data_IF_556493354972
#
_entry.id   IF_556493354972
#
_cell.length_a   1.000
_cell.length_b   1.000
_cell.length_c   1.000
_cell.angle_alpha   90.00
_cell.angle_beta   90.00
_cell.angle_gamma   90.00
#
_symmetry.space_group_name_H-M   'P 1'
#
loop_
_entity.id
_entity.type
_entity.pdbx_description
1 polymer ?
#
# COMPACT_ATOMS: atom_id res chain seq x y z
N UNK A 1 -51.08 -25.23 -26.63
CA UNK A 1 -49.58 -25.57 -27.31
C UNK A 1 -48.59 -24.29 -26.59
N UNK A 2 -47.30 -24.89 -26.36
CA UNK A 2 -45.90 -24.64 -25.34
C UNK A 2 -45.83 -23.22 -25.34
N UNK A 3 -45.67 -22.45 -24.30
CA UNK A 3 -44.41 -21.30 -24.42
C UNK A 3 -43.04 -22.01 -23.86
N UNK A 4 -41.79 -22.24 -24.49
CA UNK A 4 -40.97 -22.19 -23.77
C UNK A 4 -40.40 -21.03 -23.46
N UNK A 5 -39.95 -21.25 -21.72
CA UNK A 5 -38.99 -19.72 -21.33
C UNK A 5 -37.67 -20.93 -20.77
N UNK A 6 -36.70 -20.35 -21.61
CA UNK A 6 -35.26 -21.06 -21.00
C UNK A 6 -35.15 -21.01 -19.56
N UNK A 7 -34.84 -21.15 -18.57
CA UNK A 7 -33.77 -21.24 -17.03
C UNK A 7 -32.39 -21.30 -17.59
N UNK A 8 -31.66 -20.23 -17.88
CA UNK A 8 -29.76 -19.60 -18.34
C UNK A 8 -29.33 -20.09 -17.03
N UNK A 9 -28.97 -21.35 -16.66
CA UNK A 9 -28.06 -21.56 -15.17
C UNK A 9 -27.00 -20.49 -15.38
N UNK A 10 -26.68 -19.65 -14.16
CA UNK A 10 -25.80 -18.69 -14.33
C UNK A 10 -24.52 -20.00 -13.60
N UNK A 11 -23.48 -19.88 -13.94
CA UNK A 11 -22.32 -20.24 -13.71
C UNK A 11 -21.39 -18.82 -12.99
N UNK A 12 -21.00 -18.55 -12.11
CA UNK A 12 -19.97 -17.90 -11.60
C UNK A 12 -19.54 -18.40 -11.61
N UNK A 13 -18.16 -18.49 -12.56
CA UNK A 13 -16.65 -18.57 -12.93
C UNK A 13 -15.73 -17.56 -12.32
N UNK A 14 -15.13 -17.82 -10.94
CA UNK A 14 -14.79 -16.30 -10.43
C UNK A 14 -13.37 -16.71 -10.94
N UNK A 15 -12.91 -16.62 -11.86
CA UNK A 15 -11.85 -15.95 -12.52
C UNK A 15 -11.14 -14.62 -12.47
N UNK A 16 -10.41 -14.28 -11.48
CA UNK A 16 -9.43 -12.76 -11.59
C UNK A 16 -10.78 -11.74 -11.14
N UNK A 17 -10.45 -11.57 -9.61
CA UNK A 17 -10.62 -10.49 -8.71
C UNK A 17 -9.61 -10.04 -7.90
N UNK A 18 -8.30 -10.31 -8.13
CA UNK A 18 -7.42 -10.11 -7.15
C UNK A 18 -8.04 -8.64 -6.34
N UNK A 19 -8.31 -8.17 -5.53
CA UNK A 19 -8.39 -7.16 -4.66
C UNK A 19 -9.53 -6.24 -4.57
N UNK A 20 -10.95 -6.90 -5.44
CA UNK A 20 -12.05 -6.36 -5.33
C UNK A 20 -13.46 -6.85 -4.30
N UNK A 21 -13.45 -6.18 -3.53
CA UNK A 21 -14.62 -7.28 -2.14
C UNK A 21 -16.02 -6.21 -3.10
N UNK A 22 -16.29 -7.25 -3.65
CA UNK A 22 -17.83 -6.77 -4.20
C UNK A 22 -18.35 -6.54 -2.99
N UNK A 23 -18.96 -5.53 -2.13
CA UNK A 23 -20.41 -4.80 -1.56
C UNK A 23 -21.42 -4.79 -1.94
N UNK A 24 -22.45 -5.63 -1.34
CA UNK A 24 -24.00 -5.29 -2.41
C UNK A 24 -24.37 -3.31 -1.80
N UNK A 25 -25.52 -3.24 -2.74
CA UNK A 25 -25.65 -1.89 -2.81
C UNK A 25 -26.20 -1.78 -1.27
N UNK A 26 -26.82 -2.12 -0.95
CA UNK A 26 -27.47 -2.22 0.52
C UNK A 26 -26.66 -2.16 1.68
N UNK A 27 -24.74 -2.61 1.52
CA UNK A 27 -24.30 -2.72 2.16
C UNK A 27 -22.96 -1.32 2.33
N UNK A 28 -23.06 -1.15 0.61
CA UNK A 28 -22.47 0.60 0.48
C UNK A 28 -23.39 1.49 1.51
N UNK A 29 -24.30 1.73 1.19
CA UNK A 29 -25.63 2.52 1.63
C UNK A 29 -25.60 2.45 3.40
N UNK A 30 -24.97 1.27 3.29
CA UNK A 30 -25.18 1.38 5.10
C UNK A 30 -23.50 2.02 5.59
N UNK A 31 -22.69 1.64 4.90
CA UNK A 31 -21.57 2.22 5.48
C UNK A 31 -21.26 3.86 4.61
N UNK A 32 -21.92 3.98 3.75
CA UNK A 32 -21.92 5.75 3.72
C UNK A 32 -22.83 6.06 5.12
N UNK A 33 -24.13 5.82 5.57
CA UNK A 33 -24.62 6.34 6.65
C UNK A 33 -24.12 6.16 8.02
N UNK A 34 -22.78 5.55 8.07
CA UNK A 34 -22.14 5.32 9.22
C UNK A 34 -21.06 6.17 9.61
N UNK A 35 -20.81 6.82 7.94
CA UNK A 35 -19.46 8.25 8.32
C UNK A 35 -20.36 9.56 8.28
N UNK A 36 -21.63 9.60 8.90
CA UNK A 36 -22.18 10.79 8.68
C UNK A 36 -22.59 11.07 10.24
N UNK A 37 -22.31 10.55 11.07
CA UNK A 37 -22.55 10.43 12.66
C UNK A 37 -21.68 10.61 13.21
N UNK A 38 -20.16 11.22 12.64
CA UNK A 38 -19.28 11.83 13.39
C UNK A 38 -18.51 12.89 13.95
N UNK A 39 -20.02 13.82 14.12
CA UNK A 39 -19.57 15.53 14.59
C UNK A 39 -20.92 15.80 15.53
N UNK A 40 -20.31 16.39 16.54
CA UNK A 40 -21.10 16.61 17.34
C UNK A 40 -22.17 16.03 18.65
N UNK A 41 -22.07 16.36 19.55
CA UNK A 41 -22.88 15.80 20.72
C UNK A 41 -24.20 16.57 20.90
N UNK A 42 -25.35 15.75 22.07
CA UNK A 42 -26.23 15.91 22.79
C UNK A 42 -27.63 16.11 22.34
N UNK A 43 -28.01 14.69 21.95
CA UNK A 43 -29.70 14.43 23.37
C UNK A 43 -30.82 15.48 22.50
N UNK A 44 -31.27 14.86 21.52
CA UNK A 44 -33.16 14.64 22.09
C UNK A 44 -33.77 13.71 21.11
N UNK A 45 -34.38 12.09 21.91
CA UNK A 45 -35.25 11.54 21.60
C UNK A 45 -36.08 11.96 20.41
N UNK A 46 -36.04 10.73 18.94
CA UNK A 46 -37.45 10.24 18.62
C UNK A 46 -37.05 8.61 18.44
N UNK A 47 -37.92 8.12 19.47
CA UNK A 47 -38.50 6.84 19.28
C UNK A 47 -37.81 5.88 18.53
N UNK A 48 -37.09 4.89 18.67
CA UNK A 48 -37.39 3.70 18.16
C UNK A 48 -38.51 2.33 19.03
N UNK A 49 -39.28 2.62 17.99
CA UNK A 49 -40.41 1.83 18.46
C UNK A 49 -39.67 0.15 18.89
N UNK A 50 -39.89 -0.05 20.35
CA UNK A 50 -39.40 -1.93 20.67
C UNK A 50 -40.83 -2.83 20.02
N UNK A 51 -40.45 -3.41 19.44
CA UNK A 51 -41.32 -4.49 19.43
C UNK A 51 -41.12 -5.38 20.86
N UNK A 52 -42.67 -5.35 21.52
CA UNK A 52 -42.48 -5.89 23.15
C UNK A 52 -43.00 -7.42 22.20
N UNK A 53 -42.60 -8.27 23.45
CA UNK A 53 -42.75 -9.63 23.23
C UNK A 53 -44.08 -9.79 22.95
N UNK A 54 -45.31 -10.15 22.13
CA UNK A 54 -46.14 -10.86 22.35
C UNK A 54 -46.53 -12.08 22.93
N UNK A 55 -47.16 -11.77 24.09
CA UNK A 55 -47.46 -13.24 25.14
C UNK A 55 -48.80 -13.93 24.31
N UNK A 56 -48.49 -14.94 24.36
CA UNK A 56 -50.06 -15.10 23.64
C UNK A 56 -51.25 -15.29 24.64
N UNK A 57 -51.66 -14.73 24.32
CA UNK A 57 -53.62 -14.87 24.78
C UNK A 57 -54.46 -15.82 23.65
N UNK A 58 -55.73 -16.20 24.38
CA UNK A 58 -55.92 -17.04 23.25
C UNK A 58 -57.08 -17.63 22.60
N UNK A 59 -56.70 -17.75 21.42
CA UNK A 59 -57.48 -17.73 20.21
C UNK A 59 -58.25 -19.13 21.04
N UNK A 60 -59.34 -18.81 21.03
CA UNK A 60 -60.70 -19.84 21.12
C UNK A 60 -61.43 -19.68 20.07
N UNK A 61 -60.78 -21.47 19.20
CA UNK A 61 -61.47 -21.99 18.20
C UNK A 61 -61.50 -23.55 18.70
N UNK A 62 -62.59 -23.86 18.03
CA UNK A 62 -62.89 -25.45 18.18
C UNK A 62 -61.56 -26.16 17.76
N UNK A 63 -61.25 -27.16 18.91
CA UNK A 63 -60.34 -28.16 18.94
C UNK A 63 -60.90 -29.27 17.76
N UNK A 64 -60.71 -28.92 17.16
CA UNK A 64 -60.83 -30.10 16.35
C UNK A 64 -59.86 -31.51 16.35
N UNK A 65 -59.93 -32.30 17.57
CA UNK A 65 -58.97 -33.34 17.00
C UNK A 65 -59.09 -33.89 16.03
N UNK A 66 -57.89 -33.42 15.30
CA UNK A 66 -57.20 -34.53 14.01
C UNK A 66 -56.78 -35.68 14.16
N UNK A 67 -57.39 -36.51 14.61
CA UNK A 67 -56.66 -38.43 14.76
C UNK A 67 -55.35 -38.17 13.61
N UNK A 68 -54.33 -38.88 14.17
CA UNK A 68 -52.92 -38.92 13.28
C UNK A 68 -53.43 -39.99 12.25
N UNK A 69 -53.07 -39.13 11.07
CA UNK A 69 -53.35 -39.91 9.79
C UNK A 69 -52.12 -40.69 9.89
N UNK A 70 -51.85 -41.76 9.59
CA UNK A 70 -50.89 -42.80 9.05
C UNK A 70 -50.20 -42.42 8.00
N UNK A 71 -49.70 -41.11 7.57
CA UNK A 71 -49.07 -40.97 6.38
C UNK A 71 -47.43 -41.33 6.46
N UNK A 72 -46.75 -41.92 5.72
CA UNK A 72 -45.26 -43.27 5.75
C UNK A 72 -44.86 -41.35 5.60
N UNK A 73 -44.49 -41.44 6.96
CA UNK A 73 -42.35 -40.55 6.84
C UNK A 73 -41.90 -41.25 6.33
N UNK A 74 -41.38 -40.65 4.72
CA UNK A 74 -40.29 -41.07 4.37
C UNK A 74 -38.57 -40.72 5.17
N UNK A 75 -38.19 -41.43 5.53
CA UNK A 75 -36.84 -40.91 6.37
C UNK A 75 -36.22 -39.88 5.66
N UNK A 76 -36.30 -38.55 6.48
CA UNK A 76 -35.36 -37.32 5.93
C UNK A 76 -33.98 -37.39 6.56
N UNK A 77 -32.93 -37.44 5.44
CA UNK A 77 -31.65 -37.25 5.97
C UNK A 77 -31.42 -36.09 6.77
N UNK A 78 -31.33 -36.76 8.42
CA UNK A 78 -31.02 -36.14 9.22
C UNK A 78 -29.24 -35.63 8.99
N UNK A 79 -28.69 -34.97 8.69
CA UNK A 79 -27.52 -34.32 9.00
C UNK A 79 -27.25 -34.01 10.11
N UNK A 80 -26.28 -34.66 10.83
CA UNK A 80 -25.89 -34.56 12.24
C UNK A 80 -25.03 -33.33 12.80
N UNK A 81 -25.03 -32.56 13.61
CA UNK A 81 -24.06 -31.67 14.17
C UNK A 81 -22.64 -31.67 14.06
N UNK A 82 -22.27 -33.23 14.16
CA UNK A 82 -20.90 -33.82 14.14
C UNK A 82 -20.54 -33.81 12.46
N UNK A 83 -21.52 -34.13 11.13
CA UNK A 83 -21.35 -34.24 10.44
C UNK A 83 -21.14 -32.47 9.74
N UNK A 84 -21.19 -31.81 10.47
CA UNK A 84 -21.42 -30.37 9.98
C UNK A 84 -20.33 -30.05 10.21
N UNK A 85 -19.77 -29.89 11.54
CA UNK A 85 -18.57 -29.63 12.29
C UNK A 85 -16.96 -29.91 11.26
N UNK A 86 -17.55 -31.84 11.06
CA UNK A 86 -16.56 -31.97 10.17
C UNK A 86 -15.88 -31.37 8.76
N UNK A 87 -17.34 -30.79 8.20
CA UNK A 87 -17.70 -30.25 6.45
C UNK A 87 -17.02 -28.99 7.39
N UNK A 88 -17.52 -28.18 7.80
CA UNK A 88 -16.74 -27.09 9.07
C UNK A 88 -15.26 -27.17 8.77
N UNK A 89 -14.75 -27.83 9.90
CA UNK A 89 -13.24 -28.57 9.71
C UNK A 89 -12.46 -28.43 8.60
N UNK A 90 -12.99 -29.28 7.72
CA UNK A 90 -12.10 -29.29 6.16
C UNK A 90 -12.01 -28.15 5.50
N UNK A 91 -12.90 -27.54 5.18
CA UNK A 91 -13.07 -25.87 4.23
C UNK A 91 -12.46 -25.11 5.06
N UNK A 92 -11.84 -25.07 6.68
CA UNK A 92 -11.46 -24.48 7.32
C UNK A 92 -9.93 -24.67 6.81
N UNK A 93 -9.59 -25.75 6.84
CA UNK A 93 -8.20 -26.26 6.48
C UNK A 93 -7.61 -25.99 5.48
N UNK A 94 -8.79 -26.17 4.18
CA UNK A 94 -8.46 -25.81 3.09
C UNK A 94 -7.92 -24.55 2.63
N UNK A 95 -8.96 -23.40 3.60
CA UNK A 95 -8.59 -21.88 3.49
C UNK A 95 -7.33 -21.72 4.20
N UNK A 96 -7.07 -22.52 5.49
CA UNK A 96 -5.79 -22.29 5.98
C UNK A 96 -4.82 -22.32 5.18
N UNK A 97 -4.36 -23.56 4.34
CA UNK A 97 -3.44 -24.19 3.54
C UNK A 97 -3.53 -22.70 2.28
N UNK A 98 -4.40 -22.54 1.94
CA UNK A 98 -5.12 -21.64 0.66
C UNK A 98 -3.68 -20.38 0.97
N UNK A 99 -4.22 -19.56 2.20
CA UNK A 99 -3.47 -18.36 2.78
C UNK A 99 -2.53 -18.33 2.95
N UNK A 100 -1.65 -19.58 3.44
CA UNK A 100 -0.78 -20.20 4.07
C UNK A 100 0.24 -20.07 2.78
N UNK A 101 -0.12 -20.78 1.65
CA UNK A 101 0.30 -20.97 0.35
C UNK A 101 0.89 -19.34 -0.10
N UNK A 102 -0.66 -18.31 -0.38
CA UNK A 102 -0.50 -17.18 -0.88
C UNK A 102 0.52 -16.07 -0.15
N UNK A 103 0.13 -16.24 1.27
CA UNK A 103 1.30 -15.40 1.51
C UNK A 103 2.89 -15.74 1.73
N UNK A 104 3.02 -17.08 1.85
CA UNK A 104 4.35 -17.61 1.34
C UNK A 104 4.61 -16.96 0.29
N UNK A 105 3.81 -17.22 -1.04
CA UNK A 105 4.44 -16.46 -1.91
C UNK A 105 4.54 -15.04 -2.39
N UNK A 106 3.53 -14.00 -1.31
CA UNK A 106 4.18 -13.03 -1.24
C UNK A 106 5.01 -12.66 -0.74
N UNK A 107 5.61 -13.14 0.30
CA UNK A 107 6.80 -13.26 0.93
C UNK A 107 8.53 -13.27 -0.08
N UNK A 108 7.90 -14.03 -0.57
CA UNK A 108 9.30 -14.92 -1.46
C UNK A 108 9.34 -14.07 -2.72
N UNK A 109 7.77 -13.19 -3.06
CA UNK A 109 8.20 -12.53 -4.28
C UNK A 109 8.82 -10.42 -4.19
N UNK A 110 8.38 -10.55 -2.76
CA UNK A 110 8.66 -9.24 -2.03
C UNK A 110 10.16 -9.40 -1.83
N UNK A 111 10.79 -10.75 -0.65
CA UNK A 111 12.10 -10.81 -0.68
C UNK A 111 12.82 -10.98 -1.97
N UNK A 112 12.71 -12.01 -3.15
CA UNK A 112 13.06 -11.27 -4.45
C UNK A 112 13.20 -9.74 -5.34
N UNK A 113 11.96 -9.28 -5.11
CA UNK A 113 12.61 -7.60 -5.27
C UNK A 113 13.03 -6.53 -4.33
N UNK A 114 12.88 -7.24 -3.05
CA UNK A 114 13.89 -6.61 -2.23
C UNK A 114 15.33 -6.99 -2.52
N UNK A 115 16.01 -8.18 -2.64
CA UNK A 115 17.13 -8.67 -2.92
C UNK A 115 17.94 -7.69 -4.45
N UNK A 116 16.86 -7.83 -5.15
CA UNK A 116 17.23 -7.14 -6.64
C UNK A 116 17.59 -5.52 -6.79
N UNK A 117 16.81 -4.56 -5.70
CA UNK A 117 16.76 -3.36 -5.52
C UNK A 117 17.81 -3.19 -4.86
N UNK A 118 18.27 -4.25 -3.97
CA UNK A 118 18.92 -3.88 -3.23
C UNK A 118 20.85 -4.24 -3.81
N UNK A 119 20.70 -5.09 -4.43
CA UNK A 119 21.70 -5.48 -5.73
C UNK A 119 21.81 -4.18 -6.34
N UNK A 120 20.72 -3.71 -7.36
CA UNK A 120 20.93 -2.95 -8.72
C UNK A 120 21.76 -1.45 -7.55
N UNK A 121 20.91 -1.03 -6.12
CA UNK A 121 21.34 0.09 -5.49
C UNK A 121 22.92 0.22 -5.04
N UNK A 122 23.31 -0.69 -4.73
CA UNK A 122 25.03 -1.27 -4.55
C UNK A 122 25.66 -0.53 -5.70
N UNK A 123 25.15 -1.65 -6.25
CA UNK A 123 26.17 -1.74 -7.91
C UNK A 123 26.15 0.01 -8.45
N UNK A 124 25.09 0.60 -8.51
CA UNK A 124 24.83 2.04 -8.56
C UNK A 124 25.89 2.90 -7.65
N UNK A 125 25.66 2.27 -6.28
CA UNK A 125 26.65 3.31 -5.45
C UNK A 125 28.03 2.93 -6.00
N UNK A 126 28.40 2.09 -5.86
CA UNK A 126 29.36 1.64 -6.81
C UNK A 126 30.13 2.40 -7.41
N UNK A 127 29.04 2.23 -8.45
CA UNK A 127 29.40 3.07 -9.76
C UNK A 127 29.72 4.33 -9.75
N UNK A 128 29.06 5.36 -8.59
CA UNK A 128 28.92 6.38 -8.54
C UNK A 128 30.32 6.82 -7.59
N UNK A 129 30.87 6.14 -6.35
CA UNK A 129 31.60 5.89 -5.54
C UNK A 129 33.25 5.92 -6.74
N UNK A 130 33.57 5.17 -7.63
CA UNK A 130 34.08 4.74 -8.78
C UNK A 130 34.04 5.92 -9.43
N UNK A 131 33.53 6.59 -10.23
CA UNK A 131 33.41 7.55 -11.03
C UNK A 131 33.52 8.87 -10.80
N UNK A 132 33.07 9.32 -9.31
CA UNK A 132 32.86 10.27 -9.27
C UNK A 132 33.98 10.78 -8.06
N UNK A 133 34.89 11.76 -8.32
CA UNK A 133 35.89 12.02 -7.08
C UNK A 133 35.23 11.81 -6.31
N UNK A 134 36.02 10.91 -5.23
CA UNK A 134 35.62 11.08 -3.58
C UNK A 134 35.33 12.92 -3.53
N UNK A 135 34.37 13.03 -2.72
CA UNK A 135 34.32 14.32 -1.86
C UNK A 135 35.73 14.55 -1.67
N UNK A 136 36.27 15.73 -1.74
CA UNK A 136 37.38 15.97 -1.68
C UNK A 136 37.78 15.92 0.05
N UNK A 137 39.26 14.93 0.09
CA UNK A 137 39.43 14.56 1.24
C UNK A 137 39.28 15.58 2.43
N UNK A 138 39.12 15.49 3.48
CA UNK A 138 38.35 16.40 4.74
C UNK A 138 39.46 17.11 4.59
N UNK A 139 41.15 17.10 4.83
CA UNK A 139 42.14 17.71 4.45
C UNK A 139 42.90 18.01 3.15
N UNK A 140 41.65 18.12 2.37
CA UNK A 140 42.21 18.52 1.16
C UNK A 140 42.22 19.85 1.12
N UNK A 141 43.23 20.40 0.87
CA UNK A 141 43.81 21.87 0.54
C UNK A 141 42.89 22.15 -0.97
N UNK A 142 41.97 23.69 -0.55
CA UNK A 142 41.25 23.81 -1.72
C UNK A 142 42.13 24.91 -2.45
N UNK A 143 42.63 24.67 -3.96
CA UNK A 143 43.62 25.61 -4.40
C UNK A 143 43.28 26.77 -4.50
N UNK A 144 44.17 27.91 -4.69
CA UNK A 144 43.87 29.31 -5.20
C UNK A 144 43.27 29.89 -3.71
N UNK A 145 42.73 29.57 -2.58
CA UNK A 145 41.77 30.09 -1.58
C UNK A 145 43.08 32.01 -1.73
N UNK A 146 44.11 31.44 -1.21
CA UNK A 146 44.61 33.32 -1.25
C UNK A 146 44.73 34.17 -2.62
N UNK A 147 44.63 33.65 -3.62
CA UNK A 147 44.04 34.67 -4.30
C UNK A 147 42.66 35.03 -4.29
N UNK A 148 41.74 34.58 -3.86
CA UNK A 148 40.38 34.22 -3.66
C UNK A 148 40.47 35.63 -2.87
N UNK A 149 41.07 35.52 -1.60
CA UNK A 149 40.86 36.66 -0.42
C UNK A 149 41.24 37.76 -1.11
N UNK A 150 42.44 37.78 -1.75
CA UNK A 150 43.15 38.99 -2.39
C UNK A 150 42.25 39.81 -3.70
N UNK A 151 41.03 38.82 -4.08
CA UNK A 151 40.37 39.45 -4.81
C UNK A 151 38.71 40.07 -4.64
N UNK A 152 38.60 39.38 -3.32
CA UNK A 152 37.54 39.87 -2.77
C UNK A 152 37.58 41.00 -1.89
N UNK A 153 38.94 41.02 -1.57
CA UNK A 153 39.33 42.46 -0.71
C UNK A 153 39.41 43.50 -1.59
N UNK A 154 40.25 43.27 -2.49
CA UNK A 154 40.40 44.33 -3.86
C UNK A 154 39.13 44.83 -4.37
N UNK A 155 38.00 44.04 -4.11
CA UNK A 155 36.78 44.36 -4.54
C UNK A 155 36.01 45.34 -3.72
N UNK A 156 36.05 44.93 -2.52
CA UNK A 156 35.64 45.73 -1.36
C UNK A 156 36.20 46.94 -0.95
N UNK A 157 37.65 47.35 -1.54
CA UNK A 157 38.25 48.39 -1.51
C UNK A 157 37.94 49.42 -2.82
N UNK A 158 37.57 49.15 -3.16
CA UNK A 158 37.90 49.37 -4.92
C UNK A 158 35.72 49.00 -5.71
N UNK A 159 34.82 49.43 -5.09
CA UNK A 159 33.67 49.37 -4.96
C UNK A 159 32.62 50.26 -6.57
N UNK A 160 33.54 51.14 -6.97
CA UNK A 160 33.38 51.81 -7.73
C UNK A 160 34.35 51.88 -8.95
N UNK A 161 35.66 51.40 -8.79
CA UNK A 161 36.55 51.19 -9.87
C UNK A 161 37.32 49.56 -9.52
N UNK A 162 36.26 49.38 -10.27
CA UNK A 162 36.47 47.53 -10.11
C UNK A 162 37.31 46.80 -11.23
N UNK A 163 37.72 47.79 -12.38
CA UNK A 163 38.53 47.34 -13.17
C UNK A 163 40.20 47.14 -12.57
N UNK A 164 40.20 47.97 -11.69
CA UNK A 164 41.41 48.08 -11.15
C UNK A 164 41.83 46.72 -10.50
N UNK A 165 40.86 45.74 -9.91
CA UNK A 165 41.73 44.60 -9.40
C UNK A 165 41.30 43.72 -10.91
N UNK A 166 41.49 43.70 -12.22
CA UNK A 166 41.58 42.83 -13.24
C UNK A 166 42.70 41.92 -13.08
N UNK A 167 44.06 42.73 -12.86
CA UNK A 167 44.91 41.70 -12.57
C UNK A 167 45.12 40.86 -11.35
N UNK A 168 44.56 41.24 -10.31
CA UNK A 168 44.40 40.11 -9.74
C UNK A 168 43.63 38.97 -9.86
N UNK A 169 42.19 39.53 -10.62
CA UNK A 169 40.97 38.43 -11.29
C UNK A 169 41.77 37.72 -12.05
N UNK A 170 42.44 37.84 -12.98
CA UNK A 170 43.40 36.98 -14.32
C UNK A 170 44.35 36.02 -13.13
N UNK A 171 44.89 36.75 -12.24
CA UNK A 171 46.02 35.65 -11.75
C UNK A 171 45.26 35.01 -10.75
N UNK A 172 43.61 35.05 -10.51
CA UNK A 172 43.24 34.17 -9.57
C UNK A 172 42.55 32.98 -10.68
N UNK A 173 42.08 33.36 -12.01
CA UNK A 173 41.47 32.34 -13.07
C UNK A 173 42.99 31.81 -13.97
N UNK A 174 44.09 32.12 -13.45
CA UNK A 174 44.85 31.66 -14.15
C UNK A 174 45.63 30.25 -13.26
N UNK A 175 45.22 30.68 -11.97
CA UNK A 175 46.00 29.66 -10.81
C UNK A 175 44.46 28.58 -10.75
N UNK A 176 43.49 29.05 -10.57
CA UNK A 176 42.16 28.11 -11.27
C UNK A 176 42.40 27.22 -12.34
N UNK A 177 42.44 27.92 -13.32
CA UNK A 177 42.81 26.85 -14.43
C UNK A 177 44.77 25.77 -15.04
N UNK A 178 44.94 26.35 -13.77
CA UNK A 178 46.40 25.67 -14.12
C UNK A 178 46.30 24.64 -12.91
N UNK A 179 45.31 24.18 -11.49
CA UNK A 179 45.20 23.72 -10.69
C UNK A 179 44.17 22.42 -11.15
N UNK A 180 43.02 23.07 -12.15
CA UNK A 180 41.94 21.66 -13.10
C UNK A 180 43.32 21.05 -13.80
N UNK A 181 44.02 22.07 -14.46
CA UNK A 181 45.22 21.10 -15.76
C UNK A 181 46.04 20.01 -14.76
N UNK A 182 46.46 20.49 -13.81
CA UNK A 182 47.41 19.40 -12.77
C UNK A 182 46.91 18.87 -12.63
N UNK A 183 45.26 18.75 -11.73
CA UNK A 183 44.77 17.42 -11.51
C UNK A 183 44.17 16.47 -12.53
N UNK A 184 43.86 16.90 -13.42
CA UNK A 184 43.58 16.31 -14.87
C UNK A 184 44.59 15.23 -15.26
N UNK A 185 46.04 15.93 -15.35
CA UNK A 185 47.01 15.38 -15.92
C UNK A 185 47.32 14.35 -14.24
N UNK A 186 47.56 14.53 -13.00
CA UNK A 186 47.95 13.83 -11.76
C UNK A 186 47.11 12.52 -12.06
N UNK A 187 45.80 12.56 -12.85
CA UNK A 187 44.49 11.32 -12.86
C UNK A 187 45.21 10.80 -13.99
N UNK A 188 45.42 11.10 -15.00
CA UNK A 188 46.24 10.30 -16.19
C UNK A 188 47.51 9.97 -16.23
N UNK A 189 48.26 10.16 -15.37
CA UNK A 189 49.58 9.03 -14.55
C UNK A 189 49.18 8.00 -14.35
N UNK A 190 49.62 6.45 -15.04
CA UNK A 190 49.32 5.63 -14.58
C UNK A 190 49.92 5.25 -13.22
#
# INVERSE_FOLDING_TARGET
MGGSQSTRKIGIDNDDTAGLIRVSENVAQRLKNMNNFRDGENASSTNFSNPQPVSPSPVSGPIVSQQPSSGFYAPQPFITSSMIRDQIEKELEKNDRYWERRIKGLQENQNRITQVMESEFNKAYKEIENNFPTLAPKDATIPCQDYKSMVVDCFKNNANHTLNCSKLVNDFAACVGNSRSKRHNENRSP
#
